data_IF_217222768448
#
_entry.id   IF_217222768448
#
_cell.length_a   1.000
_cell.length_b   1.000
_cell.length_c   1.000
_cell.angle_alpha   90.00
_cell.angle_beta   90.00
_cell.angle_gamma   90.00
#
_symmetry.space_group_name_H-M   'P 1'
#
loop_
_entity.id
_entity.type
_entity.pdbx_description
1 polymer ?
#
# COMPACT_ATOMS: atom_id res chain seq x y z
N UNK A 1 19.45 -10.42 -10.73
CA UNK A 1 18.29 -10.28 -10.75
C UNK A 1 17.98 -8.75 -11.27
N UNK A 2 17.26 -8.48 -12.54
CA UNK A 2 17.47 -6.75 -12.64
C UNK A 2 15.68 -6.58 -12.69
N UNK A 3 14.92 -7.25 -12.18
CA UNK A 3 13.46 -7.15 -12.34
C UNK A 3 12.72 -6.95 -11.15
N UNK A 4 11.27 -6.11 -11.02
CA UNK A 4 11.08 -5.66 -9.96
C UNK A 4 10.30 -6.64 -9.20
N UNK A 5 9.69 -6.77 -8.30
CA UNK A 5 9.28 -8.25 -7.48
C UNK A 5 7.65 -8.31 -8.04
N UNK A 6 6.58 -7.35 -8.49
CA UNK A 6 5.59 -7.41 -9.45
C UNK A 6 5.62 -8.26 -10.63
N UNK A 7 6.78 -7.70 -11.02
CA UNK A 7 7.26 -8.17 -12.46
C UNK A 7 7.78 -9.92 -12.71
N UNK A 8 8.70 -10.17 -11.67
CA UNK A 8 9.39 -11.46 -11.22
C UNK A 8 7.90 -12.34 -10.83
N UNK A 9 7.24 -11.90 -10.20
CA UNK A 9 6.42 -13.00 -9.53
C UNK A 9 4.87 -12.95 -11.07
N UNK A 10 4.86 -11.70 -11.84
CA UNK A 10 3.84 -11.87 -12.74
C UNK A 10 4.37 -13.09 -13.77
N UNK A 11 6.01 -13.49 -13.96
CA UNK A 11 6.32 -14.54 -14.84
C UNK A 11 5.67 -15.37 -14.32
N UNK A 12 5.83 -16.15 -12.60
CA UNK A 12 5.79 -16.95 -12.05
C UNK A 12 3.84 -17.58 -12.61
N UNK A 13 3.41 -16.47 -11.96
CA UNK A 13 1.82 -16.35 -11.60
C UNK A 13 1.37 -15.02 -12.03
N UNK A 14 0.71 -14.80 -13.02
CA UNK A 14 -0.02 -13.63 -13.52
C UNK A 14 -1.15 -13.00 -12.45
N UNK A 15 -1.86 -14.46 -12.22
CA UNK A 15 -2.73 -13.87 -11.67
C UNK A 15 -2.63 -13.35 -9.67
N UNK A 16 -1.45 -14.20 -9.50
CA UNK A 16 -0.63 -14.04 -7.99
C UNK A 16 -0.26 -12.58 -7.87
N UNK A 17 0.13 -11.95 -9.35
CA UNK A 17 1.15 -10.73 -9.80
C UNK A 17 0.08 -9.55 -9.20
N UNK A 18 -1.09 -9.89 -9.88
CA UNK A 18 -2.12 -8.80 -10.10
C UNK A 18 -3.08 -8.75 -8.88
N UNK A 19 -3.04 -10.04 -7.99
CA UNK A 19 -4.02 -9.83 -6.88
C UNK A 19 -2.86 -9.05 -6.00
N UNK A 20 -2.03 -9.10 -5.75
CA UNK A 20 -0.77 -8.14 -4.97
C UNK A 20 -0.69 -7.33 -5.32
N UNK A 21 -0.73 -6.37 -6.45
CA UNK A 21 -0.67 -5.41 -6.65
C UNK A 21 -2.02 -4.71 -6.48
N UNK A 22 -3.14 -5.00 -6.75
CA UNK A 22 -4.69 -4.92 -6.10
C UNK A 22 -4.71 -4.71 -4.59
N UNK A 23 -4.01 -5.77 -3.75
CA UNK A 23 -3.96 -5.28 -2.35
C UNK A 23 -2.98 -4.14 -1.85
N UNK A 24 -2.13 -4.09 -2.62
CA UNK A 24 -1.26 -2.95 -2.55
C UNK A 24 -2.07 -1.81 -2.50
N UNK A 25 -2.92 -2.09 -3.62
CA UNK A 25 -3.36 -0.22 -4.72
C UNK A 25 -4.90 -0.29 -3.77
N UNK A 26 -5.45 -1.28 -3.07
CA UNK A 26 -6.54 -0.97 -2.12
C UNK A 26 -7.00 0.26 -1.05
N UNK A 27 -6.23 0.66 -0.29
CA UNK A 27 -6.25 1.53 0.02
C UNK A 27 -6.83 3.06 -0.47
N UNK A 28 -5.97 3.09 -1.25
CA UNK A 28 -5.68 4.36 -2.20
C UNK A 28 -7.06 4.61 -2.73
N UNK A 29 -7.44 3.32 -3.20
CA UNK A 29 -8.59 2.96 -4.00
C UNK A 29 -10.03 2.87 -3.40
N UNK A 30 -9.67 2.96 -1.94
CA UNK A 30 -11.28 2.90 -1.27
C UNK A 30 -11.33 4.37 -0.58
N UNK A 31 -9.87 5.35 -0.30
CA UNK A 31 -9.88 6.31 0.12
C UNK A 31 -10.60 7.16 -1.24
N UNK A 32 -10.31 6.54 -2.60
CA UNK A 32 -10.69 7.62 -3.96
C UNK A 32 -12.29 7.69 -4.10
N UNK A 33 -12.77 5.98 -3.76
CA UNK A 33 -14.09 5.87 -3.86
C UNK A 33 -15.02 6.68 -2.72
N UNK A 34 -14.75 6.68 -1.49
CA UNK A 34 -15.07 7.26 -0.39
C UNK A 34 -14.86 9.03 -0.99
N UNK A 35 -14.10 9.50 -1.35
CA UNK A 35 -14.03 10.85 -1.95
C UNK A 35 -15.09 11.13 -2.76
N UNK A 36 -14.77 10.20 -3.73
CA UNK A 36 -16.09 10.85 -5.06
C UNK A 36 -17.42 10.62 -4.70
N UNK A 37 -17.64 9.38 -3.49
CA UNK A 37 -18.72 9.40 -3.41
C UNK A 37 -19.66 10.20 -2.33
N UNK A 38 -18.23 11.15 -1.78
CA UNK A 38 -18.46 11.92 -0.71
C UNK A 38 -18.95 13.33 -1.70
N UNK A 39 -18.49 13.35 -2.22
CA UNK A 39 -18.71 14.59 -3.27
C UNK A 39 -19.64 14.90 -4.10
N UNK A 40 -20.17 13.49 -5.17
CA UNK A 40 -20.84 12.99 -5.82
C UNK A 40 -22.01 12.54 -5.52
N UNK A 41 -21.99 11.83 -4.38
CA UNK A 41 -23.49 11.04 -3.99
C UNK A 41 -23.74 9.91 -5.30
N UNK A 42 -22.35 9.24 -5.38
CA UNK A 42 -22.40 7.93 -6.41
C UNK A 42 -23.74 6.90 -6.18
N UNK A 43 -23.53 6.71 -4.42
CA UNK A 43 -24.37 5.83 -3.30
C UNK A 43 -25.19 6.65 -2.18
N UNK A 44 -26.03 5.77 -1.86
CA UNK A 44 -26.99 6.05 -0.50
C UNK A 44 -26.00 6.29 0.49
N UNK A 45 -25.49 5.26 0.30
CA UNK A 45 -24.04 4.84 1.70
C UNK A 45 -23.05 6.17 1.80
N UNK A 46 -23.27 7.39 2.75
CA UNK A 46 -22.36 8.21 3.20
C UNK A 46 -21.04 8.07 4.05
N UNK A 47 -20.13 8.47 4.19
CA UNK A 47 -19.03 8.29 5.15
C UNK A 47 -19.57 9.59 5.90
N UNK A 48 -19.77 9.64 7.32
CA UNK A 48 -19.90 10.43 8.11
C UNK A 48 -18.76 11.32 8.18
N UNK A 49 -18.94 12.84 8.32
CA UNK A 49 -18.11 13.46 7.83
C UNK A 49 -17.02 13.80 9.59
N UNK A 50 -17.93 13.71 10.85
CA UNK A 50 -16.90 13.60 11.70
C UNK A 50 -16.26 12.39 12.12
N UNK A 51 -16.36 11.34 11.51
CA UNK A 51 -15.13 10.01 11.07
C UNK A 51 -13.41 10.69 10.80
N UNK A 52 -12.77 9.84 11.08
CA UNK A 52 -11.50 10.42 10.49
C UNK A 52 -11.60 10.46 9.12
N UNK A 53 -12.03 8.80 8.57
CA UNK A 53 -12.13 8.82 7.37
C UNK A 53 -12.83 10.59 6.18
N UNK A 54 -13.63 10.79 6.94
CA UNK A 54 -14.48 12.11 6.86
C UNK A 54 -14.20 13.50 6.74
N UNK A 55 -13.25 13.60 7.86
CA UNK A 55 -11.86 14.57 7.76
C UNK A 55 -11.28 14.63 7.09
N UNK A 56 -10.39 13.17 6.88
CA UNK A 56 -9.35 13.22 5.88
C UNK A 56 -9.97 13.59 4.30
N UNK A 57 -11.11 13.14 4.15
CA UNK A 57 -11.74 13.72 2.95
C UNK A 57 -11.96 14.73 2.27
N UNK A 58 -12.53 15.45 3.47
CA UNK A 58 -12.58 16.95 3.62
C UNK A 58 -11.47 17.62 4.02
N UNK A 59 -10.37 17.08 4.22
CA UNK A 59 -9.37 18.04 4.48
C UNK A 59 -8.88 18.43 2.99
N UNK A 60 -7.73 19.01 3.38
CA UNK A 60 -6.30 19.67 2.06
C UNK A 60 -5.52 18.92 2.37
N UNK A 61 -5.49 17.64 3.14
CA UNK A 61 -4.27 17.06 3.07
C UNK A 61 -4.59 15.04 2.33
N UNK A 62 -5.85 15.06 1.72
CA UNK A 62 -6.46 13.69 1.45
C UNK A 62 -5.51 13.35 0.10
N UNK A 63 -4.97 13.97 -1.32
CA UNK A 63 -4.04 14.03 -2.08
C UNK A 63 -2.91 13.40 -1.56
N UNK A 64 -2.41 14.24 -0.54
CA UNK A 64 -0.78 13.37 0.54
C UNK A 64 -0.93 11.70 0.46
N UNK A 65 -2.14 11.96 1.50
CA UNK A 65 -2.53 10.64 1.80
C UNK A 65 -2.44 9.55 0.68
N UNK A 66 -3.23 9.67 -0.51
CA UNK A 66 -3.83 8.92 -1.72
C UNK A 66 -2.17 8.61 -1.91
N UNK A 67 -1.32 9.67 -2.56
CA UNK A 67 -0.14 9.41 -3.12
C UNK A 67 1.17 8.60 -1.98
N UNK A 68 1.03 8.90 -0.40
CA UNK A 68 1.56 8.25 0.20
C UNK A 68 1.23 6.67 0.59
N UNK A 69 -0.09 6.61 0.85
CA UNK A 69 -0.82 4.92 0.31
C UNK A 69 -0.31 4.12 -0.88
N UNK A 70 -0.40 4.80 -2.54
CA UNK A 70 0.70 4.44 -3.69
C UNK A 70 1.89 3.99 -3.53
N UNK A 71 2.65 4.38 -1.86
CA UNK A 71 4.39 4.36 -2.21
C UNK A 71 4.54 2.44 -2.33
N UNK A 72 3.94 2.23 -1.39
CA UNK A 72 4.28 0.20 -1.24
C UNK A 72 4.17 -0.02 -2.53
N UNK A 73 2.73 0.06 -3.58
CA UNK A 73 2.83 -0.57 -4.71
C UNK A 73 3.82 -0.08 -5.52
N UNK A 74 4.09 1.34 -6.06
CA UNK A 74 5.01 1.85 -6.47
C UNK A 74 6.25 1.11 -6.71
N UNK A 75 6.99 0.67 -4.72
CA UNK A 75 7.71 -0.37 -4.47
C UNK A 75 7.68 -1.64 -5.21
N UNK A 76 6.72 -2.22 -4.95
CA UNK A 76 6.74 -3.14 -5.81
C UNK A 76 6.96 -3.66 -7.19
N UNK A 77 6.29 -2.63 -7.81
CA UNK A 77 6.19 -2.48 -9.43
C UNK A 77 7.28 -2.15 -10.01
N UNK A 78 8.36 -1.15 -9.74
CA UNK A 78 9.35 -0.80 -10.14
C UNK A 78 10.75 -0.88 -9.68
N UNK A 79 10.75 -1.25 -8.24
CA UNK A 79 12.04 -1.54 -7.27
C UNK A 79 12.49 -2.90 -7.17
N UNK A 80 13.75 -2.81 -7.88
CA UNK A 80 14.57 -4.17 -7.94
C UNK A 80 14.38 -5.10 -6.42
N UNK A 81 13.93 -6.50 -6.82
CA UNK A 81 13.83 -7.61 -5.78
C UNK A 81 14.79 -7.01 -4.15
N UNK A 82 16.09 -6.96 -4.67
CA UNK A 82 17.08 -7.20 -3.89
C UNK A 82 16.96 -5.81 -2.19
N UNK A 83 16.31 -4.62 -3.03
CA UNK A 83 16.15 -4.04 -2.06
C UNK A 83 14.51 -2.88 -1.33
N UNK A 84 13.72 -4.38 -2.63
CA UNK A 84 12.28 -4.34 -2.07
C UNK A 84 11.92 -3.96 -0.60
N UNK A 85 12.32 -4.91 0.29
CA UNK A 85 12.48 -5.47 1.67
C UNK A 85 12.74 -4.13 2.78
N UNK A 86 14.06 -3.38 2.30
CA UNK A 86 14.64 -2.50 2.89
C UNK A 86 13.78 -0.97 2.85
N UNK A 87 13.74 -0.76 1.51
CA UNK A 87 12.84 0.63 1.46
C UNK A 87 11.15 0.54 2.14
N UNK A 88 10.62 -0.81 2.10
CA UNK A 88 9.25 -0.88 2.34
C UNK A 88 9.45 -1.01 3.97
N UNK A 89 10.53 -1.46 4.46
CA UNK A 89 10.82 -0.81 6.01
C UNK A 89 10.74 0.39 6.78
N UNK A 90 11.72 1.16 6.04
CA UNK A 90 12.06 2.64 5.61
C UNK A 90 10.61 3.31 5.67
N UNK A 91 10.17 3.13 4.94
CA UNK A 91 8.19 3.20 4.41
C UNK A 91 7.69 3.53 5.61
N UNK A 92 7.49 2.18 6.06
CA UNK A 92 6.87 1.36 7.10
C UNK A 92 7.06 2.25 8.29
N UNK A 93 8.45 2.95 8.80
CA UNK A 93 8.57 3.19 9.82
C UNK A 93 8.47 4.92 9.31
N UNK A 94 8.45 5.35 8.32
CA UNK A 94 7.94 6.54 8.14
C UNK A 94 6.50 7.09 8.17
N UNK A 95 5.91 5.92 7.68
CA UNK A 95 4.28 5.75 8.43
C UNK A 95 4.26 5.79 9.45
N UNK A 96 4.64 5.23 10.40
CA UNK A 96 4.54 5.09 11.36
C UNK A 96 4.80 6.20 12.36
N UNK A 97 5.42 7.06 12.00
CA UNK A 97 6.25 8.24 12.28
C UNK A 97 5.34 9.36 12.42
N UNK A 98 4.85 9.58 11.07
CA UNK A 98 3.73 10.83 10.50
C UNK A 98 2.64 10.29 11.35
N UNK A 99 2.28 8.51 11.32
CA UNK A 99 1.14 8.65 11.76
C UNK A 99 1.20 9.02 13.66
N UNK A 100 2.13 8.67 14.29
CA UNK A 100 2.34 9.43 15.69
C UNK A 100 2.30 10.96 16.11
N UNK A 101 2.70 11.41 14.78
CA UNK A 101 2.80 13.00 14.79
C UNK A 101 1.29 13.19 14.75
N UNK A 102 0.60 12.45 13.59
CA UNK A 102 -0.99 13.00 13.30
C UNK A 102 -1.62 12.50 14.41
N UNK A 103 -1.53 11.27 15.14
CA UNK A 103 -2.35 10.93 16.02
C UNK A 103 -2.32 12.23 17.66
N UNK A 104 -0.60 12.65 17.41
CA UNK A 104 -0.90 13.29 18.67
C UNK A 104 -1.92 14.82 18.26
N UNK A 105 -1.47 15.24 17.01
CA UNK A 105 -2.10 16.73 16.64
C UNK A 105 -3.59 16.86 15.90
N UNK A 106 -3.87 15.77 14.93
CA UNK A 106 -5.26 15.76 13.97
C UNK A 106 -5.96 14.77 14.09
N UNK A 107 -5.85 13.43 14.86
CA UNK A 107 -6.52 12.31 15.06
C UNK A 107 -7.11 12.13 13.43
N UNK A 108 -6.69 12.30 12.48
CA UNK A 108 -7.12 12.12 11.28
C UNK A 108 -6.83 10.77 10.14
N UNK A 109 -5.84 10.46 10.45
CA UNK A 109 -5.22 9.55 9.59
C UNK A 109 -5.67 8.10 10.12
N UNK A 110 -6.07 7.17 9.23
CA UNK A 110 -6.66 5.87 9.32
C UNK A 110 -5.71 5.08 9.29
N UNK A 111 -5.88 4.00 10.63
CA UNK A 111 -5.06 3.70 11.36
C UNK A 111 -4.79 2.05 10.27
N UNK A 112 -5.88 1.48 9.70
CA UNK A 112 -6.05 0.79 9.04
C UNK A 112 -5.25 0.42 8.22
N UNK A 113 -4.76 1.32 6.78
CA UNK A 113 -3.61 0.84 6.24
C UNK A 113 -2.26 0.44 6.89
N UNK A 114 -2.08 1.36 7.71
CA UNK A 114 -0.62 0.69 7.86
C UNK A 114 -0.69 -0.62 8.51
N UNK A 115 -1.96 -1.51 9.69
CA UNK A 115 -2.09 -2.77 10.09
C UNK A 115 -2.02 -3.25 8.67
N UNK A 116 -2.74 -3.08 7.43
CA UNK A 116 -2.83 -3.91 6.59
C UNK A 116 -1.17 -4.28 5.94
N UNK A 117 -0.50 -3.13 5.67
CA UNK A 117 1.01 -2.83 5.11
C UNK A 117 2.02 -4.00 6.34
N UNK A 118 1.47 -3.79 7.51
CA UNK A 118 2.64 -3.93 8.42
C UNK A 118 2.08 -5.92 8.37
N UNK A 119 0.92 -6.35 8.13
CA UNK A 119 0.61 -7.58 8.11
C UNK A 119 0.68 -8.71 6.80
N UNK A 120 0.70 -7.60 5.89
CA UNK A 120 1.81 -8.24 4.34
C UNK A 120 2.33 -8.46 4.48
N UNK A 121 3.79 -7.57 5.22
CA UNK A 121 5.10 -7.67 5.10
C UNK A 121 5.58 -9.16 5.25
N UNK A 122 5.24 -9.56 6.31
CA UNK A 122 5.48 -11.07 6.47
C UNK A 122 5.64 -12.14 5.12
N UNK A 123 4.55 -11.97 4.93
CA UNK A 123 4.08 -12.67 3.72
C UNK A 123 5.08 -12.44 2.29
N UNK A 124 5.41 -11.02 2.56
CA UNK A 124 5.99 -10.12 1.30
C UNK A 124 7.33 -10.88 1.35
N UNK A 125 8.22 -10.84 2.50
CA UNK A 125 9.40 -11.25 3.12
C UNK A 125 9.45 -12.80 2.07
N UNK A 126 8.59 -13.45 3.04
CA UNK A 126 8.67 -15.26 2.49
C UNK A 126 8.35 -15.60 1.03
N UNK A 127 7.49 -14.79 0.05
CA UNK A 127 7.32 -14.77 -1.13
C UNK A 127 8.44 -14.32 -2.03
N UNK A 128 9.42 -13.33 -1.62
CA UNK A 128 10.71 -13.09 -2.07
C UNK A 128 11.81 -13.62 -2.23
N UNK A 129 11.88 -14.01 -0.91
CA UNK A 129 12.76 -14.87 -0.81
C UNK A 129 13.19 -16.93 -1.65
N UNK A 130 11.43 -16.89 -1.91
CA UNK A 130 11.23 -18.06 -2.69
C UNK A 130 11.15 -17.09 -4.43
N UNK A 131 11.03 -16.57 -4.93
CA UNK A 131 11.26 -15.87 -5.89
C UNK A 131 12.95 -15.56 -6.29
N UNK A 132 13.54 -14.96 -5.08
CA UNK A 132 14.97 -14.94 -4.93
C UNK A 132 15.67 -16.67 -5.21
N UNK A 133 15.27 -17.55 -4.76
CA UNK A 133 15.99 -18.88 -4.56
C UNK A 133 15.30 -19.50 -6.13
N UNK A 134 14.09 -19.16 -6.58
CA UNK A 134 13.61 -20.17 -7.52
C UNK A 134 14.11 -19.29 -9.48
N UNK A 135 15.12 -17.97 -9.00
CA UNK A 135 16.01 -17.50 -10.13
C UNK A 135 17.49 -17.77 -9.82
N UNK A 136 18.28 -17.96 -8.58
CA UNK A 136 19.40 -17.94 -8.37
C UNK A 136 19.63 -19.71 -8.85
N UNK A 137 18.45 -20.66 -8.73
CA UNK A 137 19.12 -21.89 -8.87
C UNK A 137 19.22 -21.93 -10.84
N UNK A 138 20.05 -21.99 -11.18
CA UNK A 138 19.69 -22.95 -13.05
C UNK A 138 19.32 -24.22 -12.27
N UNK A 139 18.49 -24.48 -13.57
CA UNK A 139 17.66 -26.04 -13.51
C UNK A 139 18.66 -26.86 -13.60
N UNK A 140 19.48 -27.41 -12.81
CA UNK A 140 20.45 -28.87 -13.53
C UNK A 140 19.75 -29.34 -14.36
#
# INVERSE_FOLDING_TARGET
>A
MKFSFLWALYRQNKGKAIRKGCWFLLPSLVNLFCFLNFHYQLIQWQVNPKSSVGKLISGPHFWWVILFDCIPFLLLATVRQKYLLQLLKIWLFVAVCVFLINAWFWASYPYSTILLFALSLASLKQEQNQLMNTYIRPRC
#
